data_IF_162537113873
#
_entry.id   IF_162537113873
#
_cell.length_a   1.000
_cell.length_b   1.000
_cell.length_c   1.000
_cell.angle_alpha   90.00
_cell.angle_beta   90.00
_cell.angle_gamma   90.00
#
_symmetry.space_group_name_H-M   'P 1'
#
loop_
_entity.id
_entity.type
_entity.pdbx_description
1 polymer ?
#
# COMPACT_ATOMS: atom_id res chain seq x y z
N UNK A 1 -1.11 40.31 -5.68
CA UNK A 1 -0.18 39.61 -6.53
C UNK A 1 -0.95 38.41 -5.99
N UNK A 2 -2.06 37.96 -6.88
CA UNK A 2 -3.07 36.82 -6.24
C UNK A 2 -1.99 35.49 -7.02
N UNK A 3 -1.89 34.50 -5.17
CA UNK A 3 -1.44 32.95 -5.81
C UNK A 3 -2.54 32.30 -6.26
N UNK A 4 -2.42 31.84 -7.99
CA UNK A 4 -3.24 30.88 -8.72
C UNK A 4 -2.79 29.95 -7.92
N UNK A 5 -3.43 29.14 -7.01
CA UNK A 5 -3.42 27.82 -6.70
C UNK A 5 -4.36 26.48 -7.54
N UNK A 6 -3.16 26.02 -8.54
CA UNK A 6 -3.36 24.87 -9.68
C UNK A 6 -3.73 23.98 -8.60
N UNK A 7 -4.98 23.84 -8.27
CA UNK A 7 -5.11 22.23 -7.28
C UNK A 7 -5.27 21.52 -8.63
N UNK A 8 -4.53 20.84 -9.04
CA UNK A 8 -4.68 19.51 -10.16
C UNK A 8 -5.44 18.70 -9.93
N UNK A 9 -6.68 18.75 -9.90
CA UNK A 9 -7.89 17.75 -9.74
C UNK A 9 -7.18 16.59 -10.96
N UNK A 10 -6.76 15.42 -10.42
CA UNK A 10 -6.97 14.02 -10.86
C UNK A 10 -7.97 13.99 -10.89
N UNK A 11 -8.48 14.02 -12.20
CA UNK A 11 -10.01 13.41 -12.35
C UNK A 11 -9.96 12.21 -11.72
N UNK A 12 -10.89 11.96 -10.37
CA UNK A 12 -11.17 10.90 -9.70
C UNK A 12 -12.52 11.05 -10.87
N UNK A 13 -12.36 9.81 -11.38
CA UNK A 13 -13.09 9.17 -12.48
C UNK A 13 -14.61 8.85 -11.35
N UNK A 14 -14.18 8.43 -9.70
CA UNK A 14 -15.28 8.11 -8.72
C UNK A 14 -14.97 6.73 -9.05
N UNK A 15 -14.61 5.83 -9.22
CA UNK A 15 -14.55 4.57 -9.96
C UNK A 15 -12.90 4.35 -9.12
N UNK A 16 -12.57 4.55 -9.77
CA UNK A 16 -10.41 4.11 -9.75
C UNK A 16 -10.46 4.40 -8.50
N UNK A 17 -9.50 3.49 -7.48
CA UNK A 17 -9.29 3.57 -6.35
C UNK A 17 -8.10 4.21 -5.83
N UNK A 18 -7.77 5.11 -5.15
CA UNK A 18 -6.45 5.99 -4.93
C UNK A 18 -6.22 5.14 -3.60
N UNK A 19 -4.65 5.37 -3.47
CA UNK A 19 -3.91 5.06 -2.62
C UNK A 19 -3.07 6.64 -2.02
N UNK A 20 -2.69 6.49 -0.69
CA UNK A 20 -1.79 7.58 0.03
C UNK A 20 -1.29 7.54 1.31
N UNK A 21 -0.63 8.32 1.46
CA UNK A 21 -0.02 8.15 2.88
C UNK A 21 -0.03 6.71 3.20
N UNK A 22 1.42 5.78 2.21
CA UNK A 22 1.53 4.84 2.68
C UNK A 22 2.92 5.14 4.17
N UNK A 23 2.82 4.14 4.61
CA UNK A 23 3.58 4.23 6.23
C UNK A 23 4.33 3.36 6.46
N UNK A 24 5.18 3.16 7.05
CA UNK A 24 6.38 2.45 8.00
C UNK A 24 5.53 2.12 9.63
N UNK A 25 5.28 1.09 9.84
CA UNK A 25 4.65 1.37 11.38
C UNK A 25 5.67 0.95 12.37
N UNK A 26 6.33 0.31 11.75
CA UNK A 26 7.55 -0.42 12.78
C UNK A 26 7.89 -2.31 12.21
N UNK A 27 8.64 -2.74 12.95
CA UNK A 27 8.83 -4.35 12.78
C UNK A 27 7.42 -5.10 13.53
N UNK A 28 7.02 -5.96 13.09
CA UNK A 28 6.33 -6.75 14.74
C UNK A 28 7.24 -7.05 15.72
N UNK A 29 6.68 -6.85 16.71
CA UNK A 29 7.50 -7.43 18.34
C UNK A 29 8.06 -8.97 18.19
N UNK A 30 7.51 -9.63 17.46
CA UNK A 30 8.22 -11.29 17.41
C UNK A 30 8.83 -11.30 16.52
N UNK A 31 9.06 -10.38 15.12
CA UNK A 31 10.25 -10.63 13.64
C UNK A 31 10.39 -9.43 13.42
N UNK A 32 11.90 -9.45 13.07
CA UNK A 32 11.82 -7.63 12.81
C UNK A 32 12.01 -7.83 10.98
N UNK A 33 11.29 -9.31 10.29
CA UNK A 33 11.82 -9.50 9.56
C UNK A 33 9.93 -8.77 8.51
N UNK A 34 8.91 -8.67 9.68
CA UNK A 34 7.93 -8.55 9.92
C UNK A 34 7.97 -6.59 9.72
N UNK A 35 7.28 -6.28 8.56
CA UNK A 35 6.86 -5.32 8.24
C UNK A 35 5.36 -4.91 8.71
N UNK A 36 4.99 -3.71 9.79
CA UNK A 36 3.40 -3.54 9.99
C UNK A 36 3.29 -1.96 9.05
N UNK A 37 2.74 -2.48 8.12
CA UNK A 37 2.22 -0.95 7.36
C UNK A 37 1.37 -0.16 7.28
N UNK A 38 0.43 0.87 7.07
CA UNK A 38 -0.21 1.38 6.68
C UNK A 38 -0.77 2.13 5.68
N UNK A 39 -1.70 2.11 4.64
CA UNK A 39 -1.97 3.45 3.87
C UNK A 39 -3.53 3.46 3.82
N UNK A 40 -3.98 4.92 3.48
CA UNK A 40 -5.16 5.41 3.09
C UNK A 40 -5.86 5.55 2.13
N UNK A 41 -6.79 4.95 1.56
CA UNK A 41 -7.84 4.79 0.39
C UNK A 41 -8.79 5.43 0.80
N UNK A 42 -9.04 5.91 -0.87
CA UNK A 42 -10.43 6.46 -1.48
C UNK A 42 -11.19 5.40 -2.34
N UNK A 43 -12.54 4.98 -2.62
CA UNK A 43 -12.84 3.99 -3.46
C UNK A 43 -14.34 4.43 -3.63
N UNK A 44 -14.86 5.28 -4.82
CA UNK A 44 -16.02 5.79 -4.95
C UNK A 44 -16.85 5.19 -4.95
N UNK A 45 -17.31 3.88 -5.39
CA UNK A 45 -17.96 2.61 -5.16
C UNK A 45 -17.71 1.53 -4.62
N UNK A 46 -17.04 1.74 -3.73
CA UNK A 46 -16.90 1.05 -2.47
C UNK A 46 -16.89 -0.85 -2.76
N UNK A 47 -16.27 -0.87 -3.68
CA UNK A 47 -15.63 -2.15 -3.69
C UNK A 47 -14.50 -3.05 -3.66
N UNK A 48 -13.54 -2.09 -3.11
CA UNK A 48 -12.14 -1.82 -2.98
C UNK A 48 -11.74 -3.07 -1.89
N UNK A 49 -12.72 -3.43 -0.99
CA UNK A 49 -12.39 -4.48 -0.15
C UNK A 49 -12.98 -6.34 -1.08
N UNK A 50 -13.25 -5.87 -1.96
CA UNK A 50 -13.57 -6.84 -2.95
C UNK A 50 -11.90 -7.64 -3.96
N UNK A 51 -11.33 -6.56 -4.15
CA UNK A 51 -9.99 -6.60 -5.02
C UNK A 51 -9.08 -7.16 -3.85
N UNK A 52 -7.53 -6.80 -4.27
CA UNK A 52 -6.09 -6.85 -4.42
C UNK A 52 -5.57 -5.99 -3.83
N UNK A 53 -4.07 -6.01 -3.25
CA UNK A 53 -2.95 -5.43 -3.08
C UNK A 53 -1.76 -6.29 -3.86
N UNK A 54 -1.66 -5.58 -4.52
CA UNK A 54 0.13 -5.58 -5.00
C UNK A 54 1.23 -4.86 -4.12
N UNK A 55 2.38 -5.30 -4.41
CA UNK A 55 3.45 -5.20 -3.24
C UNK A 55 4.70 -5.26 -4.30
N UNK A 56 5.61 -4.44 -4.07
CA UNK A 56 6.52 -4.30 -5.22
C UNK A 56 7.91 -3.67 -4.21
N UNK A 57 9.19 -4.01 -4.57
CA UNK A 57 10.22 -3.88 -3.95
C UNK A 57 11.05 -3.28 -5.76
N UNK A 58 11.90 -2.00 -5.41
CA UNK A 58 12.38 -1.24 -6.51
C UNK A 58 11.53 -1.15 -7.55
N UNK A 59 10.49 -1.19 -8.08
CA UNK A 59 9.57 -1.18 -8.40
C UNK A 59 9.26 -2.68 -9.55
N UNK A 60 9.65 -3.77 -9.11
CA UNK A 60 9.42 -4.89 -9.30
C UNK A 60 8.32 -5.74 -8.29
N UNK A 61 7.83 -6.13 -8.99
CA UNK A 61 6.50 -7.19 -8.29
C UNK A 61 7.29 -8.00 -7.29
N UNK A 62 6.57 -8.25 -5.86
CA UNK A 62 7.26 -9.21 -4.92
C UNK A 62 6.84 -10.41 -5.34
N UNK A 63 7.42 -11.58 -4.96
CA UNK A 63 7.03 -12.92 -4.77
C UNK A 63 5.82 -13.34 -4.15
N UNK A 64 5.42 -12.35 -3.47
CA UNK A 64 4.67 -12.67 -2.55
C UNK A 64 3.03 -12.77 -3.47
N UNK A 65 3.07 -11.85 -4.58
CA UNK A 65 2.14 -12.07 -5.34
C UNK A 65 1.17 -11.03 -4.50
N UNK A 66 -0.17 -11.02 -5.16
CA UNK A 66 -1.21 -10.24 -4.50
C UNK A 66 -1.76 -10.43 -3.58
N UNK A 67 -2.17 -9.45 -2.28
CA UNK A 67 -2.58 -9.63 -1.07
C UNK A 67 -4.21 -9.45 -1.86
N UNK A 68 -5.53 -10.37 -0.89
CA UNK A 68 -6.54 -10.10 -0.96
C UNK A 68 -7.06 -9.10 0.04
N UNK A 69 -7.50 -7.73 -0.76
CA UNK A 69 -8.08 -6.37 0.50
C UNK A 69 -9.03 -7.33 1.34
N UNK A 70 -10.19 -8.37 1.27
CA UNK A 70 -11.00 -8.41 2.01
C UNK A 70 -10.21 -8.99 3.42
N UNK A 71 -9.42 -9.36 3.73
CA UNK A 71 -8.86 -9.94 5.31
C UNK A 71 -8.37 -8.56 5.57
N UNK A 72 -7.40 -7.53 4.88
CA UNK A 72 -7.10 -6.54 5.49
C UNK A 72 -8.14 -5.51 5.99
N UNK A 73 -9.16 -5.23 5.01
CA UNK A 73 -10.24 -4.61 5.57
C UNK A 73 -10.92 -4.96 7.24
N UNK A 74 -10.93 -6.54 7.17
CA UNK A 74 -11.41 -6.77 8.31
C UNK A 74 -10.32 -6.71 9.88
N UNK A 75 -8.89 -6.96 9.48
CA UNK A 75 -8.27 -6.44 9.80
C UNK A 75 -8.03 -4.99 10.68
N UNK A 76 -8.53 -4.59 9.60
CA UNK A 76 -8.14 -2.74 10.20
C UNK A 76 -9.53 -2.13 10.84
N UNK A 77 -10.60 -3.22 10.96
CA UNK A 77 -12.03 -2.79 11.26
C UNK A 77 -12.33 -1.32 10.49
N UNK A 78 -12.30 -1.96 9.22
CA UNK A 78 -13.24 -1.15 7.98
C UNK A 78 -13.97 -2.11 7.38
N UNK A 79 -15.12 -1.73 7.53
CA UNK A 79 -15.79 -2.01 6.41
C UNK A 79 -15.91 -2.06 4.74
N UNK A 80 -16.38 -3.85 4.16
CA UNK A 80 -15.84 -4.04 3.08
C UNK A 80 -16.31 -2.47 1.95
N UNK A 81 -17.65 -2.51 2.04
CA UNK A 81 -18.22 -0.81 1.19
C UNK A 81 -17.43 0.12 1.70
N UNK A 82 -17.00 0.57 2.59
CA UNK A 82 -16.61 1.57 3.18
C UNK A 82 -15.32 2.48 1.94
N UNK A 83 -15.78 3.67 1.01
CA UNK A 83 -15.41 4.38 0.54
C UNK A 83 -14.33 5.40 0.73
N UNK A 84 -13.49 5.32 2.00
CA UNK A 84 -12.47 5.44 2.40
C UNK A 84 -11.92 5.40 3.83
N UNK A 85 -10.65 5.43 4.32
CA UNK A 85 -10.36 5.03 5.38
C UNK A 85 -8.96 4.63 5.64
N UNK A 86 -8.21 3.70 5.98
CA UNK A 86 -6.92 3.22 6.88
C UNK A 86 -6.78 1.69 6.79
N UNK A 87 -6.18 1.60 5.61
CA UNK A 87 -5.90 0.16 5.52
C UNK A 87 -4.29 -0.37 6.51
N UNK A 88 -4.51 -1.36 7.86
CA UNK A 88 -3.42 -1.82 8.15
C UNK A 88 -2.94 -3.26 8.09
N UNK A 89 -1.84 -3.37 6.59
CA UNK A 89 -1.46 -4.84 6.18
C UNK A 89 0.33 -5.16 6.44
N UNK A 90 0.55 -5.95 6.75
CA UNK A 90 1.84 -6.77 7.11
C UNK A 90 2.44 -7.62 5.59
N UNK A 91 3.76 -6.98 5.87
CA UNK A 91 4.71 -7.80 4.75
C UNK A 91 5.27 -8.50 5.11
N UNK A 92 5.80 -9.67 5.41
CA UNK A 92 7.26 -10.35 6.00
C UNK A 92 8.16 -10.29 4.56
N UNK A 93 9.31 -9.56 4.83
CA UNK A 93 10.84 -9.44 3.98
C UNK A 93 11.39 -10.91 3.97
N UNK A 94 11.47 -11.65 2.72
CA UNK A 94 12.50 -12.99 2.91
C UNK A 94 13.42 -12.64 2.67
N UNK A 95 14.74 -12.30 2.86
CA UNK A 95 16.16 -12.06 2.62
C UNK A 95 16.50 -13.24 2.15
N UNK A 96 16.90 -13.04 0.92
CA UNK A 96 17.99 -14.48 -0.14
C UNK A 96 19.33 -14.50 1.13
N UNK A 97 19.78 -16.01 0.56
CA UNK A 97 20.84 -16.28 1.10
C UNK A 97 22.14 -15.59 1.34
N UNK A 98 22.03 -14.41 0.39
CA UNK A 98 23.04 -12.84 0.87
C UNK A 98 21.89 -11.89 0.90
N UNK A 99 22.20 -11.67 2.39
CA UNK A 99 21.18 -10.76 2.42
C UNK A 99 22.10 -9.33 2.06
N UNK A 100 21.27 -7.87 2.15
CA UNK A 100 21.74 -6.86 1.49
C UNK A 100 22.68 -6.05 2.81
N UNK A 101 23.48 -5.27 2.26
CA UNK A 101 24.41 -4.96 3.33
C UNK A 101 23.13 -3.71 4.25
N UNK A 102 23.43 -3.76 5.80
CA UNK A 102 22.55 -3.07 6.45
C UNK A 102 22.94 -1.60 6.09
N UNK A 103 22.55 -0.75 6.18
CA UNK A 103 22.17 0.84 5.07
C UNK A 103 21.57 0.63 3.80
N UNK A 104 21.10 -0.21 3.56
CA UNK A 104 20.41 -0.14 2.18
C UNK A 104 18.86 0.26 2.12
N UNK A 105 18.80 1.18 1.31
CA UNK A 105 17.32 1.58 0.69
C UNK A 105 16.94 0.99 -0.07
N UNK A 106 15.85 0.93 -0.33
CA UNK A 106 14.75 0.68 -1.33
C UNK A 106 13.43 1.18 -1.47
N UNK A 107 12.59 0.73 -2.17
CA UNK A 107 11.09 1.97 -2.43
C UNK A 107 10.53 0.80 -2.31
N UNK A 108 9.54 0.50 -0.95
CA UNK A 108 8.31 -0.51 -1.24
C UNK A 108 7.34 0.67 -1.99
N UNK A 109 6.13 -0.37 -2.44
CA UNK A 109 5.34 -0.05 -3.31
C UNK A 109 4.06 -0.29 -2.91
N UNK A 110 3.11 0.13 -3.04
CA UNK A 110 1.83 -1.08 -3.20
C UNK A 110 1.27 -0.29 -4.09
N UNK A 111 -0.05 -1.18 -5.05
CA UNK A 111 -1.22 -0.70 -5.39
C UNK A 111 -2.11 -1.73 -5.29
N UNK A 112 -3.21 -1.11 -5.64
CA UNK A 112 -4.69 -1.92 -5.15
C UNK A 112 -5.18 -1.63 -6.66
N UNK A 113 -5.89 -3.02 -6.89
CA UNK A 113 -6.92 -3.39 -8.12
C UNK A 113 -8.48 -3.76 -7.06
N UNK A 114 -9.47 -2.95 -7.94
CA UNK A 114 -10.83 -3.50 -7.47
C UNK A 114 -11.34 -4.39 -7.74
N UNK A 115 -12.75 -4.85 -7.58
CA UNK A 115 -13.00 -6.14 -8.27
C UNK A 115 -13.55 -6.35 -9.73
N UNK A 116 -13.88 -4.43 -10.38
CA UNK A 116 -14.10 -4.57 -11.88
C UNK A 116 -12.74 -4.00 -12.69
N UNK A 117 -11.45 -4.80 -11.89
CA UNK A 117 -10.27 -4.21 -11.91
C UNK A 117 -9.58 -2.82 -12.76
N UNK A 118 -10.66 -1.63 -12.10
CA UNK A 118 -10.08 -0.81 -11.80
C UNK A 118 -8.51 -0.39 -10.54
N UNK A 119 -7.32 0.32 -11.46
CA UNK A 119 -6.17 0.06 -10.41
C UNK A 119 -5.74 1.65 -9.82
N UNK A 120 -5.78 1.61 -9.07
CA UNK A 120 -4.54 2.89 -8.66
C UNK A 120 -3.63 2.93 -9.10
N UNK A 121 -2.44 4.39 -8.31
CA UNK A 121 -1.62 4.72 -9.07
C UNK A 121 -0.22 4.11 -7.90
N UNK A 122 0.47 3.50 -8.00
CA UNK A 122 1.47 2.97 -6.94
C UNK A 122 2.34 3.99 -6.26
N UNK A 123 1.58 3.98 -5.16
CA UNK A 123 2.08 4.61 -3.51
C UNK A 123 3.52 4.04 -3.01
N UNK A 124 4.69 4.64 -2.89
CA UNK A 124 5.24 4.41 -2.74
C UNK A 124 6.23 5.21 -1.29
N UNK A 125 7.21 3.93 -0.27
CA UNK A 125 8.01 4.86 0.49
C UNK A 125 9.36 4.01 0.49
N UNK A 126 10.39 4.94 0.98
CA UNK A 126 11.51 4.69 1.31
C UNK A 126 11.83 4.28 2.29
N UNK A 127 12.21 2.71 2.29
CA UNK A 127 12.96 2.58 3.68
C UNK A 127 14.43 1.73 3.65
N UNK A 128 15.33 1.97 4.62
CA UNK A 128 16.41 1.37 5.34
C UNK A 128 15.90 0.10 5.88
N UNK A 129 16.75 -0.78 5.47
CA UNK A 129 17.13 -1.85 6.21
C UNK A 129 18.64 -1.77 6.84
N UNK A 130 17.82 -2.10 8.28
CA UNK A 130 19.32 -2.04 9.50
C UNK A 130 19.05 -3.38 9.98
N UNK A 131 20.12 -3.68 10.30
CA UNK A 131 20.31 -5.08 11.06
C UNK A 131 21.85 -4.82 12.03
#
# INVERSE_FOLDING_TARGET
MGSVVIVGAGCDDGYTPSLSDLRYDGPATDSATVLLLSTDFRDGDGDLGTGFLETFIDGDPTSAGPLDLLPIFLRSDVPVGATEGRLEFVLELSLGSTPPPSGVLFALGVRATDAVANTSATETITLTLTY
#
